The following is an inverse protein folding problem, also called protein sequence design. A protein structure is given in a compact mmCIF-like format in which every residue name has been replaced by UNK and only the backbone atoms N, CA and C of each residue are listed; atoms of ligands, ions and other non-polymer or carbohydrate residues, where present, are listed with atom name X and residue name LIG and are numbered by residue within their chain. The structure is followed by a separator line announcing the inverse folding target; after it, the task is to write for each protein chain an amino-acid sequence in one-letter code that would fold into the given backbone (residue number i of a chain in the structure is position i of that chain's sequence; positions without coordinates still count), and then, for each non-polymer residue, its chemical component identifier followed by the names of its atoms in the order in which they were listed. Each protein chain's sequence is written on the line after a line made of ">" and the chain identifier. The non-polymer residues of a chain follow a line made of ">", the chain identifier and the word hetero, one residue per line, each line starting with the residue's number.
data_IF_856872703214
#
_entry.id   IF_856872703214
#
_cell.length_a   1.000
_cell.length_b   1.000
_cell.length_c   1.000
_cell.angle_alpha   90.00
_cell.angle_beta   90.00
_cell.angle_gamma   90.00
#
_symmetry.space_group_name_H-M   'P 1'
#
loop_
_entity.id
_entity.type
_entity.pdbx_description
1 polymer ?
#
# COMPACT_ATOMS: atom_id res chain seq x y z
N UNK A 1 -24.77 -39.43 52.77
CA UNK A 1 -23.67 -38.08 52.86
C UNK A 1 -22.76 -37.95 51.16
N UNK A 2 -23.13 -37.46 49.97
CA UNK A 2 -21.92 -37.41 49.47
C UNK A 2 -21.25 -36.32 49.70
N UNK A 3 -19.89 -36.28 49.29
CA UNK A 3 -19.01 -34.60 49.61
C UNK A 3 -18.92 -34.76 48.33
N UNK A 4 -19.23 -33.02 47.78
CA UNK A 4 -19.34 -32.47 46.71
C UNK A 4 -17.89 -31.77 46.74
N UNK A 5 -16.93 -32.10 45.23
CA UNK A 5 -16.18 -32.12 45.02
C UNK A 5 -16.72 -30.26 44.05
N UNK A 6 -15.44 -29.39 45.23
CA UNK A 6 -15.38 -27.86 44.83
C UNK A 6 -14.45 -28.01 42.79
N UNK A 7 -15.33 -27.68 41.82
CA UNK A 7 -14.74 -27.34 40.45
C UNK A 7 -13.03 -26.34 41.15
N UNK A 8 -12.21 -27.05 40.40
CA UNK A 8 -10.81 -26.77 40.21
C UNK A 8 -10.80 -24.75 39.36
N UNK A 9 -10.39 -24.04 40.07
CA UNK A 9 -10.23 -22.60 39.37
C UNK A 9 -9.63 -23.22 38.19
N UNK A 10 -9.95 -22.22 36.80
CA UNK A 10 -8.98 -22.44 35.56
C UNK A 10 -7.12 -22.56 36.40
N UNK A 11 -6.02 -22.91 36.30
CA UNK A 11 -4.78 -22.52 36.46
C UNK A 11 -5.07 -21.57 35.12
N UNK A 12 -4.48 -19.98 35.48
CA UNK A 12 -3.68 -18.79 34.72
C UNK A 12 -2.63 -19.61 34.13
N UNK A 13 -2.76 -20.15 32.84
CA UNK A 13 -1.30 -20.53 31.84
C UNK A 13 -0.46 -19.38 31.84
N UNK A 14 0.31 -18.87 33.13
CA UNK A 14 1.73 -18.05 33.26
C UNK A 14 2.27 -18.46 31.38
N UNK A 15 2.56 -18.08 30.66
CA UNK A 15 3.10 -18.17 29.66
C UNK A 15 4.84 -18.37 29.99
N UNK A 16 5.51 -19.83 30.03
CA UNK A 16 6.46 -19.84 31.13
C UNK A 16 7.63 -18.99 30.66
N UNK A 17 7.84 -18.38 29.69
CA UNK A 17 8.97 -17.17 29.24
C UNK A 17 8.31 -16.33 28.38
N UNK A 18 7.95 -14.87 29.32
CA UNK A 18 7.64 -13.84 28.28
C UNK A 18 8.47 -13.62 26.56
N UNK A 19 8.10 -13.21 26.17
CA UNK A 19 8.55 -12.32 24.88
C UNK A 19 9.94 -11.35 25.49
N UNK A 20 11.10 -11.85 24.97
CA UNK A 20 11.93 -10.88 25.50
C UNK A 20 11.91 -9.44 24.28
N UNK A 21 11.62 -9.65 22.95
CA UNK A 21 11.39 -8.08 22.52
C UNK A 21 10.08 -7.80 22.13
N UNK A 22 9.54 -6.70 21.66
CA UNK A 22 8.33 -6.29 21.24
C UNK A 22 8.35 -5.55 19.45
N UNK A 23 6.88 -5.58 18.96
CA UNK A 23 7.00 -4.66 18.06
C UNK A 23 7.87 -3.01 17.95
N UNK A 24 8.40 -2.72 18.95
CA UNK A 24 8.85 -1.13 19.07
C UNK A 24 9.92 -1.45 19.06
N UNK A 25 10.88 -2.34 19.98
CA UNK A 25 12.18 -2.78 19.78
C UNK A 25 12.53 -2.68 18.07
N UNK A 26 11.53 -3.88 17.79
CA UNK A 26 12.08 -3.81 15.69
C UNK A 26 12.06 -2.31 15.15
N UNK A 27 10.80 -1.57 15.43
CA UNK A 27 10.56 -0.64 14.49
C UNK A 27 11.57 0.44 14.81
N UNK A 28 11.72 0.46 15.97
CA UNK A 28 13.05 1.50 16.17
C UNK A 28 14.27 1.14 15.97
N UNK A 29 14.53 -0.09 15.68
CA UNK A 29 15.89 -1.17 14.96
C UNK A 29 15.88 -0.59 13.35
N UNK A 30 14.53 -0.78 13.08
CA UNK A 30 14.20 -0.68 12.08
C UNK A 30 14.77 1.33 11.38
N UNK A 31 14.01 2.00 12.23
CA UNK A 31 14.47 3.53 11.95
C UNK A 31 15.74 3.85 12.09
N UNK A 32 16.78 3.10 13.03
CA UNK A 32 18.33 3.41 13.68
C UNK A 32 19.12 2.81 12.30
N UNK A 33 19.07 1.75 11.57
CA UNK A 33 19.57 0.96 10.90
C UNK A 33 19.78 1.48 9.57
N UNK A 34 21.07 1.71 9.54
CA UNK A 34 21.53 2.06 8.43
C UNK A 34 21.91 1.27 7.05
N UNK A 35 22.50 0.02 7.83
CA UNK A 35 23.34 -1.40 6.35
C UNK A 35 22.70 -2.13 6.62
N UNK A 36 22.64 -2.72 7.97
CA UNK A 36 22.42 -3.78 7.76
C UNK A 36 21.26 -4.11 8.79
N UNK A 37 20.39 -4.77 7.85
CA UNK A 37 18.76 -5.20 8.83
C UNK A 37 18.71 -6.59 8.73
N UNK A 38 19.56 -7.46 9.39
CA UNK A 38 19.43 -8.78 9.89
C UNK A 38 18.72 -8.52 11.77
N UNK A 39 18.20 -9.72 12.03
CA UNK A 39 17.93 -10.24 13.78
C UNK A 39 19.08 -10.20 14.13
N UNK A 40 20.15 -10.74 13.81
CA UNK A 40 21.45 -10.68 14.55
C UNK A 40 21.57 -9.04 14.69
N UNK A 41 22.14 -8.39 13.58
CA UNK A 41 21.87 -7.44 14.01
C UNK A 41 21.31 -5.99 14.70
N UNK A 42 19.97 -6.55 14.76
CA UNK A 42 18.98 -5.84 15.85
C UNK A 42 19.24 -6.58 17.29
N UNK A 43 19.91 -7.75 17.55
CA UNK A 43 20.32 -7.99 19.09
C UNK A 43 21.47 -7.17 19.42
N UNK A 44 22.33 -6.94 18.01
CA UNK A 44 23.44 -6.29 18.97
C UNK A 44 23.42 -4.39 19.20
N UNK A 45 22.89 -3.92 18.47
CA UNK A 45 22.06 -2.42 18.45
C UNK A 45 21.24 -2.26 19.66
N UNK A 46 20.31 -3.91 20.46
CA UNK A 46 19.51 -3.50 21.78
C UNK A 46 20.99 -2.74 22.68
N UNK A 47 19.78 -2.56 23.70
CA UNK A 47 20.32 -1.79 24.66
C UNK A 47 21.04 -2.99 25.67
N UNK A 48 22.10 -2.59 26.24
CA UNK A 48 22.64 -3.26 27.31
C UNK A 48 22.06 -3.51 28.48
N UNK A 49 21.14 -4.42 28.47
CA UNK A 49 20.36 -4.48 29.95
C UNK A 49 20.36 -6.13 29.80
N UNK A 50 20.22 -6.36 31.51
CA UNK A 50 20.69 -7.48 32.09
C UNK A 50 19.88 -8.98 31.53
N UNK A 51 18.55 -8.23 30.82
CA UNK A 51 17.57 -9.33 29.68
C UNK A 51 17.71 -8.75 28.23
N UNK A 52 18.73 -8.34 27.62
CA UNK A 52 18.64 -8.29 26.22
C UNK A 52 17.95 -9.34 25.46
N UNK A 53 17.52 -8.99 24.54
CA UNK A 53 16.89 -10.24 23.35
C UNK A 53 17.99 -10.51 22.34
N UNK A 54 17.78 -11.66 22.22
CA UNK A 54 18.86 -12.27 21.50
C UNK A 54 18.68 -12.37 19.74
N UNK A 55 19.52 -13.18 18.81
CA UNK A 55 18.30 -12.87 17.32
C UNK A 55 17.73 -13.56 17.22
N UNK A 56 17.42 -14.93 18.20
CA UNK A 56 16.02 -15.76 17.88
C UNK A 56 15.24 -14.68 18.80
N UNK A 57 15.03 -14.09 19.35
CA UNK A 57 13.63 -13.13 19.43
C UNK A 57 13.13 -12.39 18.89
N UNK A 58 14.20 -11.78 17.97
CA UNK A 58 13.81 -11.12 17.01
C UNK A 58 13.27 -11.99 16.01
N UNK A 59 13.74 -13.61 15.69
CA UNK A 59 13.32 -13.58 14.63
C UNK A 59 11.72 -14.50 14.91
N UNK A 60 11.61 -14.38 16.08
CA UNK A 60 10.45 -15.13 16.95
C UNK A 60 9.45 -14.05 16.36
N UNK A 61 9.80 -13.29 16.86
CA UNK A 61 8.88 -11.82 17.07
C UNK A 61 8.19 -11.33 15.34
N UNK A 62 8.89 -11.97 14.27
CA UNK A 62 8.65 -11.72 12.82
C UNK A 62 8.21 -12.74 12.70
N UNK A 63 8.08 -14.12 13.37
CA UNK A 63 7.04 -15.28 12.98
C UNK A 63 5.34 -15.06 13.85
N UNK A 64 5.55 -14.45 14.66
CA UNK A 64 4.01 -13.82 15.41
C UNK A 64 3.17 -12.80 15.60
N UNK A 65 4.16 -12.06 14.35
CA UNK A 65 2.88 -11.21 13.34
C UNK A 65 1.64 -11.55 12.76
N UNK A 66 0.54 -10.67 13.32
CA UNK A 66 -0.59 -11.37 12.82
C UNK A 66 -0.56 -11.48 11.10
N UNK A 67 -0.91 -12.01 10.25
CA UNK A 67 -0.76 -11.95 9.27
C UNK A 67 -1.87 -10.92 8.35
N UNK A 68 -2.52 -10.53 9.12
CA UNK A 68 -3.57 -9.18 8.84
C UNK A 68 -3.19 -7.69 8.76
N UNK A 69 -3.17 -6.77 8.06
CA UNK A 69 -3.06 -5.53 8.15
C UNK A 69 -3.55 -4.65 9.48
N UNK A 70 -4.45 -5.00 10.10
CA UNK A 70 -5.24 -4.80 11.22
C UNK A 70 -4.20 -3.57 11.93
N UNK A 71 -3.07 -4.13 13.01
CA UNK A 71 -2.29 -3.82 13.53
C UNK A 71 -1.78 -2.41 13.27
N UNK A 72 -1.48 -2.27 12.03
CA UNK A 72 -1.13 -1.12 11.21
C UNK A 72 -1.83 0.08 10.72
N UNK A 73 -3.64 -0.47 10.68
CA UNK A 73 -5.30 0.39 11.02
C UNK A 73 -5.08 0.99 12.12
N UNK A 74 -4.78 -0.10 13.10
CA UNK A 74 -5.29 0.72 14.45
C UNK A 74 -4.64 1.72 14.64
N UNK A 75 -3.06 1.83 14.58
CA UNK A 75 -2.30 2.86 14.53
C UNK A 75 -2.45 3.93 13.79
N UNK A 76 -2.64 3.72 12.30
CA UNK A 76 -2.97 4.74 10.69
C UNK A 76 -4.35 5.55 11.49
N UNK A 77 -5.68 4.87 11.68
CA UNK A 77 -6.69 5.73 12.09
C UNK A 77 -6.50 7.34 12.74
N UNK A 78 -5.82 7.05 13.75
CA UNK A 78 -5.41 8.52 14.94
C UNK A 78 -5.12 9.59 14.19
N UNK A 79 -4.60 9.03 12.89
CA UNK A 79 -4.09 10.75 11.94
C UNK A 79 -4.86 10.75 10.26
N UNK A 80 -6.11 10.13 10.59
CA UNK A 80 -6.98 9.71 9.20
C UNK A 80 -8.40 10.57 9.27
N UNK A 81 -8.87 10.97 8.61
CA UNK A 81 -10.70 11.31 8.75
C UNK A 81 -10.83 10.92 8.02
N UNK A 82 -11.76 9.52 7.93
CA UNK A 82 -12.11 8.88 6.81
C UNK A 82 -13.04 9.75 6.13
N UNK A 83 -13.74 10.84 6.70
CA UNK A 83 -14.74 11.33 5.87
C UNK A 83 -14.46 12.10 4.99
N UNK A 84 -12.85 12.56 4.30
CA UNK A 84 -12.80 13.23 3.51
C UNK A 84 -11.18 12.62 3.51
N UNK A 85 -10.53 13.79 1.92
CA UNK A 85 -9.16 13.37 1.74
C UNK A 85 -9.04 12.09 0.30
N UNK A 86 -7.69 11.60 0.16
CA UNK A 86 -7.72 10.65 -1.08
C UNK A 86 -7.10 9.64 -0.83
N UNK A 87 -7.95 8.56 -1.21
CA UNK A 87 -7.07 7.46 -1.31
C UNK A 87 -6.18 6.78 -2.43
N UNK A 88 -5.41 6.54 -2.50
CA UNK A 88 -3.91 6.49 -3.31
C UNK A 88 -3.58 5.08 -3.49
N UNK A 89 -3.93 4.19 -4.36
CA UNK A 89 -3.11 2.90 -4.25
C UNK A 89 -2.13 2.40 -5.52
N UNK A 90 -1.20 2.35 -4.81
CA UNK A 90 -0.20 1.61 -6.71
C UNK A 90 0.43 0.45 -5.68
N UNK A 91 1.52 -0.11 -6.77
CA UNK A 91 2.16 -1.25 -5.95
C UNK A 91 3.66 -0.90 -6.05
N UNK A 92 4.67 -1.48 -5.62
CA UNK A 92 6.19 -1.24 -5.80
C UNK A 92 6.89 -3.43 -5.53
N UNK A 93 7.56 -3.07 -6.44
CA UNK A 93 8.66 -3.72 -6.25
C UNK A 93 9.59 -3.75 -5.15
N UNK A 94 9.93 -4.66 -3.92
CA UNK A 94 11.21 -4.73 -3.55
C UNK A 94 12.16 -5.57 -3.99
N UNK A 95 12.96 -4.92 -4.66
CA UNK A 95 14.56 -6.11 -5.04
C UNK A 95 15.48 -7.45 -4.40
N UNK A 96 14.89 -8.03 -4.81
CA UNK A 96 15.44 -9.26 -4.25
C UNK A 96 16.47 -9.93 -5.35
N UNK A 97 17.35 -9.56 -5.56
CA UNK A 97 17.96 -9.99 -7.16
C UNK A 97 18.93 -11.47 -6.61
N UNK A 98 19.26 -11.35 -5.33
CA UNK A 98 20.53 -11.98 -5.17
C UNK A 98 19.77 -13.15 -4.10
N UNK A 99 18.21 -13.72 -4.09
CA UNK A 99 17.15 -14.48 -3.48
C UNK A 99 17.60 -15.51 -3.87
N UNK A 100 17.68 -16.89 -3.20
CA UNK A 100 18.12 -18.31 -3.74
C UNK A 100 16.83 -19.16 -3.29
N UNK A 101 16.53 -18.95 -1.99
CA UNK A 101 15.42 -19.91 -1.38
C UNK A 101 14.75 -18.79 -0.09
N UNK A 102 13.58 -17.88 -0.78
CA UNK A 102 13.11 -16.64 0.09
C UNK A 102 11.44 -16.67 -0.40
N UNK A 103 11.02 -16.49 0.14
CA UNK A 103 9.44 -16.89 -0.14
C UNK A 103 9.17 -15.73 -0.47
N UNK A 104 7.91 -15.92 -1.36
CA UNK A 104 6.96 -14.29 -1.71
C UNK A 104 7.38 -13.71 -2.81
N UNK A 105 9.42 -14.34 -3.13
CA UNK A 105 9.95 -13.65 -4.25
C UNK A 105 9.86 -14.23 -5.32
N UNK A 106 9.43 -13.22 -6.61
CA UNK A 106 8.73 -13.86 -7.88
C UNK A 106 9.80 -12.75 -9.08
N UNK A 107 8.68 -13.17 -10.35
CA UNK A 107 9.57 -12.11 -11.53
C UNK A 107 8.41 -11.18 -11.86
N UNK A 108 8.93 -10.08 -11.91
CA UNK A 108 7.68 -8.68 -11.93
C UNK A 108 8.59 -8.00 -13.00
N UNK A 109 7.64 -7.49 -13.71
CA UNK A 109 7.97 -6.28 -14.35
C UNK A 109 8.06 -4.93 -13.76
N UNK A 110 9.53 -4.67 -13.89
CA UNK A 110 9.37 -2.59 -13.00
C UNK A 110 9.72 -1.97 -14.11
N UNK A 111 8.69 -1.20 -13.81
CA UNK A 111 8.52 0.34 -14.70
C UNK A 111 9.69 1.06 -13.92
N UNK A 112 10.67 0.99 -13.24
CA UNK A 112 11.73 1.59 -12.66
C UNK A 112 12.88 1.36 -14.05
N UNK A 113 13.04 -0.08 -13.72
CA UNK A 113 13.99 -0.73 -14.45
C UNK A 113 13.90 -1.06 -15.75
N UNK A 114 12.72 -0.80 -16.45
CA UNK A 114 12.12 -1.16 -18.17
C UNK A 114 12.34 -2.50 -18.14
N UNK A 115 12.50 -3.60 -17.08
CA UNK A 115 12.60 -4.97 -17.42
C UNK A 115 12.02 -5.97 -16.12
N UNK A 116 12.05 -7.32 -16.50
CA UNK A 116 11.83 -8.00 -15.51
C UNK A 116 12.75 -8.37 -14.16
N UNK A 117 12.08 -7.97 -13.19
CA UNK A 117 13.31 -8.08 -11.95
C UNK A 117 12.42 -9.10 -10.80
N UNK A 118 13.43 -9.57 -10.16
CA UNK A 118 13.45 -10.71 -8.92
C UNK A 118 13.26 -9.77 -7.78
N UNK A 119 12.07 -9.73 -7.13
CA UNK A 119 11.74 -9.07 -6.37
C UNK A 119 10.54 -9.51 -5.48
N UNK A 120 10.08 -8.95 -4.51
CA UNK A 120 8.65 -9.28 -3.81
C UNK A 120 7.62 -7.72 -4.23
N UNK A 121 6.52 -7.92 -4.67
CA UNK A 121 5.41 -7.25 -5.48
C UNK A 121 4.83 -6.46 -3.96
N UNK A 122 4.66 -5.36 -3.85
CA UNK A 122 3.84 -4.62 -2.41
C UNK A 122 2.71 -3.87 -2.82
N UNK A 123 1.86 -3.87 -2.60
CA UNK A 123 0.50 -3.15 -2.72
C UNK A 123 0.12 -2.29 -1.60
N UNK A 124 0.33 -1.08 -1.58
CA UNK A 124 -0.28 -0.10 -0.76
C UNK A 124 -1.41 0.40 -1.43
N UNK A 125 -2.49 0.95 0.12
CA UNK A 125 -3.51 2.00 0.02
C UNK A 125 -2.61 2.99 0.71
N UNK A 126 -2.44 4.57 0.32
CA UNK A 126 -2.58 5.33 1.42
C UNK A 126 -3.51 6.67 1.01
N UNK A 127 -3.63 7.06 2.92
CA UNK A 127 -4.19 8.04 2.86
C UNK A 127 -3.58 9.46 2.51
N UNK A 128 -4.19 10.18 2.32
CA UNK A 128 -3.66 11.54 2.45
C UNK A 128 -4.56 12.69 1.58
N UNK A 129 -4.25 14.00 2.44
CA UNK A 129 -4.96 15.37 2.09
C UNK A 129 -3.84 16.19 1.56
N UNK A 130 -2.95 15.94 1.27
CA UNK A 130 -2.12 16.37 0.24
C UNK A 130 -0.52 16.62 1.14
N UNK A 131 -0.71 16.79 2.55
CA UNK A 131 0.62 16.98 3.46
C UNK A 131 0.86 15.67 4.13
N UNK A 132 -0.14 14.77 4.52
CA UNK A 132 -0.05 13.47 5.39
C UNK A 132 -0.10 12.38 4.52
N UNK A 133 1.31 11.57 4.44
CA UNK A 133 1.13 10.50 4.00
C UNK A 133 0.68 9.10 4.65
N UNK A 134 -0.76 8.51 4.99
CA UNK A 134 -0.51 7.74 5.73
C UNK A 134 -1.13 6.16 5.78
N UNK A 135 -0.19 5.24 5.35
CA UNK A 135 -0.63 3.93 5.52
C UNK A 135 -1.50 3.44 5.60
N UNK A 136 -2.73 2.77 4.95
CA UNK A 136 -4.14 2.46 5.73
C UNK A 136 -4.34 0.70 5.37
N UNK A 137 -3.48 0.28 4.61
CA UNK A 137 -3.79 -1.08 4.01
C UNK A 137 -2.55 -1.41 3.45
N UNK A 138 -1.90 -2.87 3.07
CA UNK A 138 -1.55 -3.27 2.30
C UNK A 138 -1.44 -4.75 2.16
N UNK A 139 -0.99 -5.52 0.58
CA UNK A 139 -1.06 -6.82 0.38
C UNK A 139 0.06 -7.37 -0.22
N UNK A 140 0.74 -8.59 -0.36
CA UNK A 140 1.46 -9.19 -0.97
C UNK A 140 1.17 -9.69 -2.06
N UNK A 141 1.41 -9.14 -3.42
CA UNK A 141 1.31 -10.26 -4.45
C UNK A 141 1.76 -11.29 -4.71
N UNK A 142 1.76 -12.64 -4.16
CA UNK A 142 2.54 -14.31 -4.78
C UNK A 142 1.28 -14.61 -5.60
N UNK A 143 2.31 -14.31 -7.03
CA UNK A 143 2.00 -15.12 -8.34
C UNK A 143 1.56 -16.66 -7.87
N UNK A 144 2.65 -17.33 -7.38
CA UNK A 144 2.84 -18.71 -7.53
C UNK A 144 1.36 -19.78 -6.61
N UNK A 145 0.97 -18.94 -5.29
CA UNK A 145 0.76 -19.37 -4.22
C UNK A 145 -1.00 -19.02 -3.85
N UNK A 146 -0.73 -17.69 -4.53
CA UNK A 146 -2.29 -16.73 -3.98
C UNK A 146 -3.68 -17.21 -4.42
N UNK A 147 -3.24 -17.27 -5.83
CA UNK A 147 -4.30 -17.41 -6.54
C UNK A 147 -5.10 -15.51 -6.77
N UNK A 148 -4.81 -15.45 -6.14
CA UNK A 148 -5.16 -14.20 -6.44
C UNK A 148 -4.72 -12.60 -7.07
N UNK A 149 -5.23 -11.83 -8.12
CA UNK A 149 -4.36 -11.32 -8.64
C UNK A 149 -4.33 -9.66 -8.23
N UNK A 150 -3.62 -8.84 -8.73
CA UNK A 150 -3.29 -7.44 -8.02
C UNK A 150 -5.15 -6.87 -8.05
N UNK A 151 -5.42 -6.84 -9.07
CA UNK A 151 -6.67 -6.42 -9.50
C UNK A 151 -7.55 -6.85 -8.15
N UNK A 152 -7.75 -8.37 -8.13
CA UNK A 152 -8.40 -8.75 -6.63
C UNK A 152 -8.08 -8.24 -5.26
N UNK A 153 -6.56 -8.35 -5.38
CA UNK A 153 -6.05 -7.34 -3.82
C UNK A 153 -6.82 -6.11 -4.09
N UNK A 154 -6.31 -5.65 -4.57
CA UNK A 154 -7.03 -3.82 -4.83
C UNK A 154 -8.55 -3.91 -4.74
N UNK A 155 -9.27 -4.29 -5.37
CA UNK A 155 -10.70 -4.60 -4.71
C UNK A 155 -10.88 -4.96 -3.35
N UNK A 156 -10.49 -5.82 -2.67
CA UNK A 156 -10.00 -6.16 -1.16
C UNK A 156 -9.33 -5.12 -0.41
N UNK A 157 -8.86 -4.29 -0.79
CA UNK A 157 -8.45 -3.25 -0.05
C UNK A 157 -9.25 -1.93 0.24
N UNK A 158 -10.04 -1.96 -1.19
CA UNK A 158 -11.11 -0.53 -1.42
C UNK A 158 -12.27 -1.20 -0.26
N UNK A 159 -12.92 -2.14 -0.56
CA UNK A 159 -14.01 -2.97 0.13
C UNK A 159 -13.73 -2.88 1.60
N UNK A 160 -12.57 -2.98 2.18
CA UNK A 160 -12.11 -2.81 3.49
C UNK A 160 -12.27 -1.37 3.85
N UNK A 161 -11.68 -0.51 2.99
CA UNK A 161 -11.08 0.48 3.23
C UNK A 161 -13.17 1.13 3.57
N UNK A 162 -14.28 0.92 2.53
CA UNK A 162 -15.43 1.30 2.61
C UNK A 162 -16.21 0.70 4.59
N UNK A 163 -15.47 -0.80 4.57
CA UNK A 163 -16.14 -1.24 5.93
C UNK A 163 -15.59 -0.11 6.98
N UNK A 164 -14.20 -0.02 6.57
CA UNK A 164 -13.41 1.16 8.07
C UNK A 164 -14.29 2.57 8.34
N UNK A 165 -15.25 2.94 7.20
CA UNK A 165 -16.17 4.23 7.02
C UNK A 165 -15.66 5.16 5.83
N UNK A 166 -14.69 4.60 5.67
CA UNK A 166 -13.75 5.47 4.36
C UNK A 166 -14.96 6.51 2.96
N UNK A 167 -14.79 7.42 3.23
CA UNK A 167 -15.58 8.31 2.05
C UNK A 167 -14.59 9.79 1.12
N UNK A 168 -13.52 8.94 0.63
CA UNK A 168 -12.69 9.73 -0.20
C UNK A 168 -13.60 10.79 -1.14
N UNK A 169 -12.38 12.07 -1.61
CA UNK A 169 -13.18 13.07 -2.77
C UNK A 169 -12.75 12.12 -3.71
N UNK A 170 -11.64 11.27 -4.20
CA UNK A 170 -11.12 10.52 -4.88
C UNK A 170 -10.31 9.38 -4.75
N UNK A 171 -10.45 8.43 -5.58
CA UNK A 171 -9.46 7.05 -5.49
C UNK A 171 -8.53 7.49 -6.33
N UNK A 172 -7.46 7.40 -5.99
CA UNK A 172 -6.59 7.80 -7.40
C UNK A 172 -5.45 6.46 -7.96
N UNK A 173 -5.51 5.74 -8.55
CA UNK A 173 -4.67 5.12 -9.13
C UNK A 173 -3.99 4.98 -10.44
N UNK A 174 -2.96 4.28 -10.41
CA UNK A 174 -1.90 3.72 -12.00
C UNK A 174 -3.38 3.20 -12.60
N UNK A 175 -2.74 3.27 -14.10
CA UNK A 175 -3.38 2.81 -15.82
C UNK A 175 -3.44 1.61 -15.20
N UNK A 176 -2.88 0.62 -14.47
CA UNK A 176 -2.94 -0.73 -14.70
C UNK A 176 -3.94 -1.25 -13.31
N UNK A 177 -4.69 -0.12 -12.95
CA UNK A 177 -6.22 -0.77 -12.05
C UNK A 177 -6.91 -0.05 -12.93
N UNK A 178 -6.87 0.38 -13.79
CA UNK A 178 -8.06 1.06 -14.21
C UNK A 178 -8.76 -0.08 -15.47
N UNK A 179 -9.09 -0.93 -14.32
CA UNK A 179 -10.14 -2.04 -15.47
C UNK A 179 -11.37 -1.62 -14.77
N UNK A 180 -12.19 -2.44 -15.62
CA UNK A 180 -13.41 -2.42 -16.05
C UNK A 180 -14.09 -2.34 -14.68
N UNK A 181 -13.73 -3.14 -13.50
CA UNK A 181 -13.98 -4.34 -12.47
C UNK A 181 -14.11 -3.36 -11.54
N UNK A 182 -12.74 -2.94 -11.69
CA UNK A 182 -11.84 -1.89 -10.18
C UNK A 182 -12.81 -0.43 -10.19
N UNK A 183 -13.19 0.29 -11.41
CA UNK A 183 -13.80 1.30 -11.74
C UNK A 183 -15.24 1.46 -11.47
N UNK A 184 -16.03 0.02 -12.19
CA UNK A 184 -17.22 0.10 -11.05
C UNK A 184 -17.71 0.08 -9.95
N UNK A 185 -16.90 -1.16 -9.44
CA UNK A 185 -16.38 -0.75 -7.84
C UNK A 185 -16.37 0.13 -7.22
N UNK A 186 -15.28 1.26 -7.27
CA UNK A 186 -15.45 2.50 -7.03
C UNK A 186 -16.49 3.44 -7.07
N UNK A 187 -17.29 4.02 -8.30
CA UNK A 187 -17.92 4.06 -8.96
C UNK A 187 -19.68 3.76 -8.12
N UNK A 188 -19.75 2.23 -7.69
CA UNK A 188 -20.79 1.68 -6.78
C UNK A 188 -20.88 1.90 -5.38
N UNK A 189 -19.49 2.22 -4.79
CA UNK A 189 -19.59 3.35 -3.46
C UNK A 189 -19.79 4.49 -3.67
N UNK A 190 -20.27 4.87 -4.71
CA UNK A 190 -20.15 6.70 -4.70
C UNK A 190 -18.97 7.42 -4.42
N UNK A 191 -17.60 6.84 -4.78
CA UNK A 191 -16.89 7.77 -5.24
C UNK A 191 -16.38 7.85 -6.42
N UNK A 192 -15.43 9.06 -6.74
CA UNK A 192 -15.15 9.90 -7.39
C UNK A 192 -12.97 8.64 -7.61
N UNK A 193 -12.70 9.02 -8.71
CA UNK A 193 -11.67 8.66 -9.23
C UNK A 193 -11.32 9.14 -10.20
N UNK A 194 -9.67 8.89 -10.13
CA UNK A 194 -8.81 9.44 -10.96
C UNK A 194 -7.37 8.67 -11.64
N UNK A 195 -7.35 7.99 -12.99
CA UNK A 195 -6.99 7.29 -13.07
C UNK A 195 -6.13 7.65 -14.78
N UNK A 196 -4.93 7.58 -14.94
CA UNK A 196 -4.50 7.45 -16.43
C UNK A 196 -5.10 6.22 -17.13
N UNK A 197 -5.37 6.11 -18.70
CA UNK A 197 -5.66 5.17 -19.68
C UNK A 197 -4.62 4.85 -20.40
N UNK A 198 -4.55 3.76 -20.67
CA UNK A 198 -3.68 3.27 -22.00
C UNK A 198 -4.28 3.98 -23.30
N UNK A 199 -3.22 4.50 -24.44
CA UNK A 199 -3.88 4.91 -25.37
C UNK A 199 -4.82 4.45 -26.28
N UNK A 200 -5.30 3.05 -26.30
CA UNK A 200 -5.82 1.93 -26.98
C UNK A 200 -7.47 1.75 -26.05
N UNK A 201 -7.28 2.43 -25.27
CA UNK A 201 -8.71 2.27 -24.45
C UNK A 201 -9.63 2.90 -25.88
N UNK A 202 -10.91 2.02 -25.85
CA UNK A 202 -12.39 2.23 -26.51
C UNK A 202 -13.02 3.32 -25.81
N UNK A 203 -13.13 4.50 -26.20
CA UNK A 203 -14.05 5.88 -26.15
C UNK A 203 -14.97 5.78 -27.11
N UNK A 204 -16.30 6.58 -27.07
CA UNK A 204 -17.18 6.95 -27.85
C UNK A 204 -17.45 8.29 -28.00
N UNK A 205 -16.93 9.25 -28.19
CA UNK A 205 -17.30 10.60 -27.71
C UNK A 205 -17.95 11.38 -28.52
N UNK A 206 -18.88 11.19 -29.38
CA UNK A 206 -19.56 11.58 -30.59
C UNK A 206 -21.20 10.76 -30.63
N UNK A 207 -21.45 9.69 -30.00
CA UNK A 207 -22.35 8.43 -30.05
C UNK A 207 -22.48 7.93 -32.20
N UNK A 208 -20.96 8.24 -32.61
CA UNK A 208 -20.82 7.44 -33.74
C UNK A 208 -19.87 6.17 -33.69
N UNK A 209 -19.61 5.31 -33.00
CA UNK A 209 -19.03 4.61 -32.58
C UNK A 209 -17.80 4.42 -31.84
N UNK A 210 -17.44 3.29 -31.01
CA UNK A 210 -15.88 2.71 -30.22
C UNK A 210 -14.77 3.31 -31.32
N UNK A 211 -13.94 4.61 -30.77
CA UNK A 211 -12.39 4.24 -31.25
C UNK A 211 -11.30 4.47 -30.19
N UNK A 212 -9.90 3.89 -30.49
CA UNK A 212 -9.05 3.80 -29.44
C UNK A 212 -9.06 5.97 -29.18
N UNK A 213 -8.84 5.71 -27.83
CA UNK A 213 -8.59 7.17 -27.07
C UNK A 213 -7.65 8.25 -27.58
N UNK A 214 -6.38 7.90 -28.89
CA UNK A 214 -5.36 8.05 -28.91
C UNK A 214 -6.03 8.84 -30.36
N UNK A 215 -7.10 8.19 -30.82
CA UNK A 215 -7.51 9.21 -32.62
C UNK A 215 -8.92 10.26 -31.64
N UNK A 216 -9.00 10.47 -30.50
CA UNK A 216 -9.98 11.26 -30.06
C UNK A 216 -9.69 12.78 -29.72
N UNK A 217 -9.70 13.99 -30.86
CA UNK A 217 -9.37 14.94 -30.15
C UNK A 217 -10.09 15.98 -28.86
N UNK A 218 -9.22 15.76 -27.82
CA UNK A 218 -9.20 16.36 -26.53
C UNK A 218 -9.25 17.48 -26.59
N UNK A 219 -9.78 18.43 -25.99
CA UNK A 219 -9.44 19.90 -25.41
C UNK A 219 -8.64 19.93 -23.97
N UNK A 220 -7.63 20.99 -23.59
CA UNK A 220 -7.16 21.17 -22.73
C UNK A 220 -7.97 21.03 -21.59
N UNK A 221 -9.61 21.86 -21.70
CA UNK A 221 -10.28 21.59 -20.48
C UNK A 221 -10.61 20.30 -20.59
N UNK A 222 -10.30 19.56 -21.09
CA UNK A 222 -11.07 17.82 -21.43
C UNK A 222 -12.38 17.99 -22.15
N UNK A 223 -12.96 16.64 -22.04
CA UNK A 223 -13.95 16.08 -22.99
C UNK A 223 -14.34 14.90 -22.21
N UNK A 224 -16.02 14.62 -22.15
CA UNK A 224 -16.77 14.04 -21.56
C UNK A 224 -17.20 13.22 -22.66
N UNK A 225 -16.69 11.72 -22.43
CA UNK A 225 -16.80 10.62 -23.64
C UNK A 225 -17.10 9.50 -22.96
N UNK A 226 -17.91 8.84 -23.63
CA UNK A 226 -18.54 7.26 -23.24
C UNK A 226 -17.20 6.55 -23.40
N UNK A 227 -16.94 5.95 -22.46
CA UNK A 227 -16.00 4.63 -22.37
C UNK A 227 -16.71 3.18 -22.31
N UNK A 228 -16.50 2.76 -22.94
CA UNK A 228 -17.16 1.23 -23.79
C UNK A 228 -16.85 0.57 -22.29
N UNK A 229 -18.47 -0.15 -21.88
CA UNK A 229 -18.74 -0.69 -21.09
C UNK A 229 -18.32 -0.34 -19.48
N UNK A 230 -18.36 0.86 -19.57
CA UNK A 230 -18.35 2.22 -17.91
C UNK A 230 -19.22 2.69 -17.91
N UNK A 231 -19.29 3.47 -19.21
CA UNK A 231 -20.58 4.71 -18.97
C UNK A 231 -19.73 6.40 -19.17
N UNK A 232 -20.47 7.47 -18.75
CA UNK A 232 -19.73 8.34 -19.02
C UNK A 232 -18.55 8.52 -18.31
N UNK A 233 -17.04 9.41 -18.70
CA UNK A 233 -16.25 9.74 -17.96
C UNK A 233 -16.09 11.11 -18.63
N UNK A 234 -15.02 11.59 -17.74
CA UNK A 234 -14.94 13.10 -18.27
C UNK A 234 -13.11 12.53 -18.59
N UNK A 235 -12.28 12.72 -19.45
CA UNK A 235 -10.85 12.69 -20.10
C UNK A 235 -9.97 14.07 -20.41
N UNK A 236 -8.70 13.98 -19.94
CA UNK A 236 -7.94 14.97 -20.57
C UNK A 236 -6.83 14.45 -20.90
N UNK A 237 -6.49 15.04 -21.54
CA UNK A 237 -5.09 14.98 -22.34
C UNK A 237 -3.62 15.64 -21.92
N UNK A 238 -2.78 15.25 -21.50
CA UNK A 238 -1.26 15.92 -20.99
C UNK A 238 -0.45 15.15 -22.61
N UNK A 239 0.85 16.28 -22.05
CA UNK A 239 1.80 15.59 -22.81
C UNK A 239 2.76 15.32 -21.62
N UNK A 240 3.55 14.14 -21.45
CA UNK A 240 4.43 13.69 -20.56
C UNK A 240 5.95 15.04 -20.61
N UNK A 241 7.09 14.39 -19.50
CA UNK A 241 8.18 14.91 -20.11
C UNK A 241 8.88 14.76 -21.31
N UNK A 242 8.44 13.39 -21.79
CA UNK A 242 9.69 12.46 -23.00
C UNK A 242 8.29 13.03 -24.27
N UNK A 243 7.45 13.73 -24.00
CA UNK A 243 6.64 14.35 -25.71
C UNK A 243 5.42 13.15 -25.33
N UNK A 244 5.30 12.64 -25.13
CA UNK A 244 4.31 10.96 -24.70
C UNK A 244 3.07 11.72 -24.46
N UNK A 245 1.85 11.49 -25.41
CA UNK A 245 0.50 11.79 -24.69
C UNK A 245 -0.11 10.93 -23.83
N UNK A 246 -0.33 11.52 -22.42
CA UNK A 246 -1.08 10.64 -21.28
C UNK A 246 -2.85 11.19 -21.24
N UNK A 247 -3.37 9.73 -20.93
CA UNK A 247 -4.66 10.49 -21.21
C UNK A 247 -5.21 9.90 -19.59
N UNK A 248 -5.81 10.70 -19.22
CA UNK A 248 -6.70 11.10 -17.65
C UNK A 248 -8.18 10.69 -17.48
N UNK A 249 -8.52 9.58 -17.18
CA UNK A 249 -10.03 9.69 -16.75
C UNK A 249 -10.72 10.00 -15.35
N UNK A 250 -11.94 10.52 -15.25
CA UNK A 250 -12.38 10.37 -14.59
C UNK A 250 -13.94 10.09 -14.16
N UNK A 251 -14.95 9.73 -13.34
CA UNK A 251 -16.20 9.87 -13.10
C UNK A 251 -16.71 11.37 -12.85
N UNK A 252 -16.17 11.69 -12.15
CA UNK A 252 -16.50 13.58 -12.02
C UNK A 252 -16.47 14.02 -13.31
N UNK A 253 -18.23 14.81 -14.09
CA UNK A 253 -17.94 14.95 -15.21
C UNK A 253 -17.98 16.58 -15.32
N UNK A 254 -17.83 17.20 -13.98
CA UNK A 254 -17.24 18.29 -13.38
C UNK A 254 -16.07 18.68 -13.22
N UNK A 255 -15.04 17.60 -13.27
CA UNK A 255 -13.77 17.75 -13.05
C UNK A 255 -13.22 19.32 -13.70
N UNK A 256 -12.26 20.15 -13.47
CA UNK A 256 -11.46 21.20 -14.23
C UNK A 256 -10.14 20.45 -14.39
N UNK A 257 -9.64 20.51 -15.30
CA UNK A 257 -7.95 20.06 -15.59
C UNK A 257 -7.13 21.19 -14.02
N UNK A 258 -7.19 22.10 -13.25
CA UNK A 258 -6.67 22.53 -12.21
C UNK A 258 -6.62 21.64 -11.23
N UNK A 259 -8.11 21.25 -11.34
CA UNK A 259 -8.92 20.08 -10.28
C UNK A 259 -7.80 18.89 -10.73
N UNK A 260 -7.66 18.37 -11.52
CA UNK A 260 -7.24 17.20 -12.42
C UNK A 260 -5.65 17.47 -11.35
N UNK A 261 -5.22 18.41 -12.00
CA UNK A 261 -3.36 18.91 -11.65
C UNK A 261 -3.20 18.83 -10.20
N UNK A 262 -4.31 19.72 -9.26
CA UNK A 262 -4.02 19.46 -7.76
C UNK A 262 -4.09 17.85 -7.26
N UNK A 263 -4.85 17.67 -8.07
CA UNK A 263 -5.03 15.63 -7.29
C UNK A 263 -4.07 14.96 -8.08
N UNK A 264 -3.04 14.92 -9.13
CA UNK A 264 -1.69 14.48 -9.70
C UNK A 264 -1.11 14.98 -8.61
N UNK A 265 -0.55 15.99 -8.16
CA UNK A 265 0.41 16.53 -7.50
C UNK A 265 -0.08 15.94 -5.90
N UNK A 266 -0.61 15.96 -5.38
CA UNK A 266 -1.32 15.12 -3.96
C UNK A 266 -0.89 13.37 -4.32
N UNK A 267 -1.30 12.96 -5.58
CA UNK A 267 -1.58 11.48 -5.55
C UNK A 267 0.32 11.04 -6.01
N UNK A 268 1.17 11.90 -6.11
CA UNK A 268 2.24 11.68 -6.20
C UNK A 268 2.92 11.58 -5.10
N UNK A 269 2.61 11.48 -3.75
CA UNK A 269 2.37 11.54 -2.87
C UNK A 269 2.76 9.70 -2.36
N UNK A 270 2.51 8.68 -2.92
CA UNK A 270 3.20 7.61 -3.13
C UNK A 270 3.98 7.09 -3.34
N UNK A 271 4.76 8.22 -4.20
CA UNK A 271 6.22 7.74 -4.86
C UNK A 271 6.94 8.42 -3.63
N UNK A 272 6.85 9.31 -3.24
CA UNK A 272 7.59 10.03 -1.59
C UNK A 272 7.69 9.03 -0.72
N UNK A 273 6.12 8.65 -0.17
CA UNK A 273 6.29 6.84 0.57
C UNK A 273 6.87 5.98 -0.13
N UNK A 274 6.50 5.54 -0.64
CA UNK A 274 7.79 4.31 -1.20
C UNK A 274 8.66 4.64 -1.37
N UNK A 275 9.84 5.83 -1.85
CA UNK A 275 10.73 6.26 -1.31
C UNK A 275 11.39 6.16 0.48
N UNK A 276 10.69 6.27 0.78
CA UNK A 276 10.35 6.74 2.29
C UNK A 276 10.56 5.23 2.96
N UNK A 277 9.86 4.36 2.52
CA UNK A 277 9.54 3.29 3.28
C UNK A 277 11.08 2.17 2.54
N UNK A 278 11.23 2.65 1.63
CA UNK A 278 12.93 2.26 1.32
C UNK A 278 13.99 2.25 1.55
N UNK A 279 14.43 3.73 2.04
CA UNK A 279 15.58 4.12 2.43
C UNK A 279 15.58 4.71 3.70
N UNK A 280 14.33 5.08 4.57
CA UNK A 280 14.01 5.11 6.58
C UNK A 280 13.73 3.76 7.23
N UNK A 281 12.98 2.83 6.77
CA UNK A 281 12.26 1.94 6.92
C UNK A 281 12.97 0.11 6.84
N UNK A 282 13.61 0.48 5.90
CA UNK A 282 14.65 -1.31 5.65
C UNK A 282 13.62 -1.83 5.00
N UNK A 283 12.19 -1.50 4.36
CA UNK A 283 11.10 -2.72 4.10
C UNK A 283 11.83 -3.35 2.74
N UNK A 284 12.48 -3.13 1.91
CA UNK A 284 13.62 -4.04 1.36
C UNK A 284 14.74 -4.48 1.59
N UNK A 285 15.36 -4.42 2.76
CA UNK A 285 16.44 -4.90 3.25
C UNK A 285 15.62 -6.41 4.09
N UNK A 286 14.69 -6.95 4.08
CA UNK A 286 14.42 -8.05 5.12
C UNK A 286 15.30 -9.27 4.41
N UNK A 287 15.95 -9.91 5.47
CA UNK A 287 16.79 -11.09 5.21
C UNK A 287 16.02 -12.44 5.51
N UNK A 288 14.97 -12.49 6.22
CA UNK A 288 14.17 -13.51 6.63
C UNK A 288 13.51 -14.14 5.30
N UNK A 289 13.75 -15.62 5.65
CA UNK A 289 13.36 -16.82 4.31
C UNK A 289 11.34 -16.95 4.24
N UNK A 290 11.15 -16.85 5.44
CA UNK A 290 9.68 -17.99 5.93
C UNK A 290 8.65 -16.52 5.25
N UNK A 291 7.55 -16.83 4.50
CA UNK A 291 6.73 -15.74 3.92
C UNK A 291 6.04 -15.34 5.36
N UNK A 292 5.89 -16.00 6.50
CA UNK A 292 5.22 -15.31 7.67
C UNK A 292 6.43 -14.37 7.95
N UNK A 293 8.07 -14.80 8.11
CA UNK A 293 8.39 -13.55 9.30
C UNK A 293 9.04 -12.34 7.84
N UNK A 294 8.40 -12.66 6.63
CA UNK A 294 8.56 -11.02 5.55
C UNK A 294 7.44 -10.67 5.66
N UNK A 295 6.14 -11.03 5.84
CA UNK A 295 5.08 -10.64 5.92
C UNK A 295 5.28 -9.32 7.29
N UNK A 296 5.50 -10.23 8.91
CA UNK A 296 5.91 -9.31 9.64
C UNK A 296 6.59 -8.31 9.88
N UNK A 297 8.34 -8.54 8.36
CA UNK A 297 9.22 -7.14 8.59
C UNK A 297 8.51 -6.28 7.56
N UNK A 298 7.46 -6.50 6.71
CA UNK A 298 6.71 -5.90 5.99
C UNK A 298 6.08 -5.11 7.09
N UNK A 299 4.94 -5.90 7.50
CA UNK A 299 3.92 -4.57 9.01
C UNK A 299 4.75 -3.71 9.45
N UNK A 300 6.17 -4.27 10.14
CA UNK A 300 6.96 -3.36 11.13
C UNK A 300 7.37 -2.47 10.68
N UNK A 301 7.84 -2.57 9.26
CA UNK A 301 8.76 -1.60 8.41
C UNK A 301 7.49 -0.43 7.84
N UNK A 302 6.05 -0.75 7.62
CA UNK A 302 4.90 0.19 7.12
C UNK A 302 4.60 0.61 8.78
N UNK A 303 4.54 0.45 9.83
CA UNK A 303 4.75 1.01 10.95
C UNK A 303 5.61 1.95 11.57
N UNK A 304 6.69 1.50 11.38
CA UNK A 304 8.16 1.86 11.07
C UNK A 304 8.04 3.58 10.68
N UNK A 305 7.14 3.33 9.07
CA UNK A 305 7.09 4.30 8.44
C UNK A 305 5.82 5.65 9.11
N UNK A 306 4.97 5.10 9.21
CA UNK A 306 4.03 5.82 10.16
C UNK A 306 4.04 6.82 10.98
N UNK A 307 5.14 6.31 12.22
CA UNK A 307 5.87 6.94 12.86
C UNK A 307 6.86 7.89 13.09
N UNK A 308 7.63 7.75 12.22
CA UNK A 308 8.45 8.85 11.35
C UNK A 308 7.34 10.02 10.60
N UNK A 309 6.25 9.76 9.95
CA UNK A 309 4.88 10.28 9.65
C UNK A 309 4.46 11.39 10.68
N UNK A 310 4.20 10.74 11.72
CA UNK A 310 3.57 11.03 12.77
C UNK A 310 4.77 12.48 13.37
N UNK A 311 5.63 12.02 13.23
CA UNK A 311 7.16 12.56 14.22
C UNK A 311 6.91 13.99 13.34
N UNK A 312 6.89 13.44 11.85
CA UNK A 312 7.09 14.90 10.99
C UNK A 312 5.94 15.96 11.13
N UNK A 313 4.38 15.38 10.73
CA UNK A 313 3.42 16.06 10.95
C UNK A 313 3.35 16.69 12.65
N UNK A 314 3.97 16.17 14.02
CA UNK A 314 3.77 16.83 14.94
C UNK A 314 4.79 17.96 14.68
N UNK A 315 6.22 18.00 14.43
CA UNK A 315 7.09 19.21 14.67
C UNK A 315 7.48 19.83 13.46
N UNK A 316 7.07 19.47 12.26
CA UNK A 316 6.99 20.57 10.91
C UNK A 316 8.61 20.16 10.64
N UNK A 317 9.13 18.87 10.80
CA UNK A 317 10.42 18.68 10.27
C UNK A 317 9.87 17.85 8.90
N UNK A 318 10.76 18.10 7.97
CA UNK A 318 10.85 17.90 6.60
C UNK A 318 12.20 16.74 6.47
#
# INVERSE_FOLDING_TARGET
>A
MIAGRTPLRPEEVRPMNPPKCDDLDYIHFLIAAQKVFTCTEAARCAPEEERAPAHDAFTRLLQRQPPDTEALWQEAKAFVDVGKGLLVLDDTTLDKPYARKMDLVTYHWSGKHQRVVKGIALLTLLWTEGKALIPCDFRVYDKPQGGKTKNEHFQEMLRKARERGFRPEYVLMDSWYASLKNLKLIASFGWFFLTRLKSNRLVNPDRQGNRPIREVEIPPEGRVVHRKGFGLVRVFRTVSQNGDAEYWATNDLKMTEEKRQELERKGWGIEVYHRGLKQCCGVERAQVRKAVSILGHLLLALRAFLRLEAYRLRTGVS
#
